data_IF_744019276760
#
_entry.id   IF_744019276760
#
_cell.length_a   1.000
_cell.length_b   1.000
_cell.length_c   1.000
_cell.angle_alpha   90.00
_cell.angle_beta   90.00
_cell.angle_gamma   90.00
#
_symmetry.space_group_name_H-M   'P 1'
#
loop_
_entity.id
_entity.type
_entity.pdbx_description
1 polymer ?
#
# COMPACT_ATOMS: atom_id res chain seq x y z
N UNK A 1 2.49 -18.96 -10.24
CA UNK A 1 0.94 -18.09 -10.69
C UNK A 1 1.62 -17.13 -11.30
N UNK A 2 0.82 -17.26 -12.60
CA UNK A 2 1.31 -16.27 -13.52
C UNK A 2 0.32 -15.52 -14.04
N UNK A 3 -1.21 -15.65 -13.68
CA UNK A 3 -1.97 -14.85 -13.32
C UNK A 3 -3.06 -14.75 -12.18
N UNK A 4 -3.79 -13.54 -12.29
CA UNK A 4 -4.87 -13.86 -11.24
C UNK A 4 -5.99 -13.69 -11.23
N UNK A 5 -7.29 -13.79 -11.54
CA UNK A 5 -8.71 -13.48 -11.43
C UNK A 5 -9.22 -12.79 -9.76
N UNK A 6 -9.54 -11.56 -10.51
CA UNK A 6 -10.21 -10.60 -9.69
C UNK A 6 -11.45 -10.40 -9.57
N UNK A 7 -11.84 -9.79 -8.91
CA UNK A 7 -13.82 -9.57 -7.94
C UNK A 7 -14.36 -9.63 -9.52
N UNK A 8 -13.92 -8.01 -10.47
CA UNK A 8 -14.37 -7.61 -11.51
C UNK A 8 -12.77 -6.07 -11.77
N UNK A 9 -13.37 -5.76 -12.83
CA UNK A 9 -13.10 -4.83 -13.60
C UNK A 9 -13.01 -3.23 -12.50
N UNK A 10 -13.10 -1.99 -13.40
CA UNK A 10 -13.10 -1.25 -12.64
C UNK A 10 -14.68 -0.92 -11.78
N UNK A 11 -15.65 -1.12 -12.28
CA UNK A 11 -16.51 -1.93 -11.79
C UNK A 11 -17.59 -2.85 -11.74
N UNK A 12 -18.66 -3.37 -10.78
CA UNK A 12 -18.95 -4.71 -10.79
C UNK A 12 -19.47 -5.59 -12.21
N UNK A 13 -19.81 -4.78 -12.63
CA UNK A 13 -20.74 -5.27 -14.13
C UNK A 13 -19.46 -6.02 -15.24
N UNK A 14 -17.94 -5.14 -15.28
CA UNK A 14 -17.08 -5.56 -15.64
C UNK A 14 -16.40 -6.94 -15.49
N UNK A 15 -16.88 -7.90 -15.82
CA UNK A 15 -16.77 -9.02 -15.68
C UNK A 15 -16.65 -10.36 -16.53
N UNK A 16 -15.71 -10.90 -17.52
CA UNK A 16 -13.85 -11.30 -16.17
C UNK A 16 -13.06 -10.29 -16.07
N UNK A 17 -12.69 -10.55 -15.30
CA UNK A 17 -11.19 -9.49 -14.58
C UNK A 17 -9.80 -9.91 -14.11
N UNK A 18 -8.86 -10.09 -14.92
CA UNK A 18 -7.80 -10.56 -14.25
C UNK A 18 -6.39 -9.77 -14.63
N UNK A 19 -5.60 -10.59 -14.06
CA UNK A 19 -3.94 -10.04 -13.91
C UNK A 19 -2.82 -10.60 -14.49
N UNK A 20 -1.78 -10.92 -15.21
CA UNK A 20 -1.15 -11.78 -16.01
C UNK A 20 0.02 -10.92 -16.50
N UNK A 21 1.14 -11.60 -15.77
CA UNK A 21 2.51 -11.09 -16.88
C UNK A 21 2.46 -11.58 -18.36
N UNK A 22 2.52 -10.58 -19.45
CA UNK A 22 2.44 -10.58 -20.84
C UNK A 22 3.79 -11.91 -21.28
N UNK A 23 5.37 -11.94 -20.76
CA UNK A 23 5.53 -13.09 -20.89
C UNK A 23 5.69 -14.52 -20.46
N UNK A 24 4.61 -14.65 -19.79
CA UNK A 24 4.01 -15.71 -19.24
C UNK A 24 4.90 -15.88 -17.89
N UNK A 25 5.49 -15.54 -17.19
CA UNK A 25 6.10 -15.41 -15.58
C UNK A 25 5.42 -15.34 -14.44
N UNK A 26 6.03 -15.58 -13.68
CA UNK A 26 5.12 -15.38 -12.24
C UNK A 26 5.06 -14.08 -12.00
N UNK A 27 3.89 -13.60 -11.33
CA UNK A 27 3.44 -12.63 -10.67
C UNK A 27 4.75 -12.38 -9.26
N UNK A 28 4.59 -10.52 -9.19
CA UNK A 28 5.46 -10.53 -8.19
C UNK A 28 4.65 -10.08 -7.34
N UNK A 29 3.47 -10.93 -6.89
CA UNK A 29 2.64 -10.64 -5.83
C UNK A 29 2.12 -11.68 -5.64
N UNK A 30 1.51 -12.20 -4.09
CA UNK A 30 0.52 -13.48 -3.85
C UNK A 30 0.01 -12.75 -2.05
N UNK A 31 -1.17 -13.42 -2.97
CA UNK A 31 -2.42 -12.67 -2.16
C UNK A 31 -2.66 -14.06 -0.76
N UNK A 32 -2.17 -13.30 0.44
CA UNK A 32 -2.13 -14.37 0.83
C UNK A 32 -3.52 -14.37 2.33
N UNK A 33 -4.62 -13.12 2.09
CA UNK A 33 -5.92 -13.02 2.66
C UNK A 33 -6.87 -12.55 1.77
N UNK A 34 -7.95 -12.56 1.30
CA UNK A 34 -9.06 -11.77 0.36
C UNK A 34 -9.02 -12.16 -0.72
N UNK A 35 -9.69 -11.16 -1.72
CA UNK A 35 -9.95 -11.30 -3.18
C UNK A 35 -9.14 -9.92 -4.00
N UNK A 36 -8.40 -9.50 -4.04
CA UNK A 36 -8.46 -7.97 -4.83
C UNK A 36 -9.35 -7.68 -5.59
N UNK A 37 -9.85 -6.40 -5.56
CA UNK A 37 -10.18 -5.60 -7.40
C UNK A 37 -9.16 -5.16 -7.88
N UNK A 38 -9.82 -4.80 -8.89
CA UNK A 38 -8.66 -4.27 -10.47
C UNK A 38 -8.60 -2.86 -9.52
N UNK A 39 -9.25 -1.83 -9.20
CA UNK A 39 -8.68 -0.71 -8.37
C UNK A 39 -7.78 -0.90 -7.05
N UNK A 40 -8.06 -2.11 -6.32
CA UNK A 40 -7.31 -2.06 -5.39
C UNK A 40 -5.41 -2.71 -5.44
N UNK A 41 -5.26 -3.33 -6.78
CA UNK A 41 -4.30 -3.67 -7.67
C UNK A 41 -3.33 -2.25 -7.70
N UNK A 42 -4.27 -1.63 -8.74
CA UNK A 42 -3.77 0.09 -8.94
C UNK A 42 -3.26 0.64 -7.86
N UNK A 43 -3.87 0.80 -7.05
CA UNK A 43 -3.43 1.42 -5.47
C UNK A 43 -2.59 0.92 -4.65
N UNK A 44 -2.52 -0.56 -4.81
CA UNK A 44 -1.51 -1.40 -4.05
C UNK A 44 -0.17 -1.04 -4.58
N UNK A 45 -0.08 -1.33 -6.59
CA UNK A 45 1.12 -1.27 -7.34
C UNK A 45 2.02 0.43 -7.09
N UNK A 46 0.59 0.99 -7.12
CA UNK A 46 1.29 2.64 -6.68
C UNK A 46 1.69 2.84 -5.36
N UNK A 47 0.88 2.94 -4.68
CA UNK A 47 1.83 2.22 -3.03
C UNK A 47 3.00 2.24 -2.69
N UNK A 48 3.20 0.51 -3.34
CA UNK A 48 4.42 0.40 -3.44
C UNK A 48 5.79 0.87 -3.69
N UNK A 49 5.43 1.41 -5.06
CA UNK A 49 6.51 2.22 -5.99
C UNK A 49 6.90 3.09 -5.02
N UNK A 50 5.58 4.27 -4.31
CA UNK A 50 6.20 5.34 -3.63
C UNK A 50 7.19 4.94 -2.33
N UNK A 51 6.22 4.26 -1.23
CA UNK A 51 6.82 3.65 -0.35
C UNK A 51 8.66 3.04 -1.03
N UNK A 52 8.80 1.96 -1.59
CA UNK A 52 9.86 1.85 -2.05
C UNK A 52 11.08 3.34 -2.31
N UNK A 53 10.64 3.77 -3.29
CA UNK A 53 11.24 5.45 -3.74
C UNK A 53 11.34 5.89 -2.31
N UNK A 54 10.54 6.12 -0.93
CA UNK A 54 10.99 6.73 0.16
C UNK A 54 12.01 5.58 0.91
N UNK A 55 12.23 4.50 1.16
CA UNK A 55 12.77 4.00 1.44
C UNK A 55 14.27 4.13 1.11
N UNK A 56 14.35 3.83 -0.30
CA UNK A 56 15.82 3.85 -1.14
C UNK A 56 16.32 5.35 -0.87
N UNK A 57 15.60 6.72 -0.73
CA UNK A 57 16.35 8.08 -0.69
C UNK A 57 16.79 8.25 1.12
N UNK A 58 15.35 8.04 1.81
CA UNK A 58 15.51 8.11 3.34
C UNK A 58 16.49 7.29 4.21
N UNK A 59 16.40 5.99 3.44
CA UNK A 59 17.34 5.23 3.97
C UNK A 59 15.92 4.47 5.48
N UNK A 60 14.91 4.80 6.17
CA UNK A 60 14.32 4.81 6.69
C UNK A 60 12.90 4.00 6.27
N UNK A 61 12.10 3.44 6.98
CA UNK A 61 10.83 3.15 6.97
C UNK A 61 9.86 4.12 6.42
N UNK A 62 9.48 3.73 5.66
CA UNK A 62 7.88 4.91 4.80
C UNK A 62 6.47 4.07 4.73
N UNK A 63 5.68 4.83 4.66
CA UNK A 63 4.25 4.61 4.59
C UNK A 63 3.70 5.15 3.47
N UNK A 64 2.80 4.96 2.65
CA UNK A 64 1.53 5.43 2.09
C UNK A 64 0.37 4.60 2.18
N UNK A 65 -0.83 6.00 2.36
CA UNK A 65 -2.14 5.58 2.18
C UNK A 65 -2.78 6.22 0.92
N UNK A 66 -3.49 5.32 0.28
CA UNK A 66 -3.96 5.60 -1.45
C UNK A 66 -5.14 5.58 -1.50
N UNK A 67 -5.73 6.51 -2.13
CA UNK A 67 -7.28 6.48 -2.59
C UNK A 67 -7.22 7.06 -3.92
N UNK A 68 -8.24 6.11 -4.81
CA UNK A 68 -8.40 6.66 -6.48
C UNK A 68 -7.29 6.89 -7.11
N UNK A 69 -6.48 6.61 -7.11
CA UNK A 69 -4.81 6.04 -7.64
C UNK A 69 -3.92 6.80 -7.36
N UNK A 70 -4.39 7.73 -6.46
CA UNK A 70 -3.84 8.73 -5.73
C UNK A 70 -3.25 8.66 -4.33
N UNK A 71 -1.99 9.26 -3.89
CA UNK A 71 -1.58 9.25 -2.71
C UNK A 71 -2.30 10.08 -1.57
N UNK A 72 -3.47 10.13 -0.37
CA UNK A 72 -4.34 10.51 -0.13
C UNK A 72 -3.20 10.99 1.44
N UNK A 73 -1.77 10.44 1.71
CA UNK A 73 -1.03 10.68 2.47
C UNK A 73 0.47 9.86 2.47
N UNK A 74 1.28 10.35 2.80
CA UNK A 74 2.55 9.51 2.54
C UNK A 74 4.01 10.29 3.54
N UNK A 75 4.46 9.48 4.81
CA UNK A 75 5.66 9.50 5.66
C UNK A 75 6.88 8.33 5.34
N UNK A 76 7.41 8.95 6.63
CA UNK A 76 8.66 8.44 6.75
C UNK A 76 8.90 8.37 8.61
N UNK A 77 9.34 7.23 8.55
CA UNK A 77 9.26 7.03 9.76
C UNK A 77 10.29 7.78 11.24
N UNK A 78 9.63 8.67 10.95
CA UNK A 78 10.27 10.08 11.77
C UNK A 78 9.39 9.97 13.58
N UNK A 79 10.05 10.14 14.86
CA UNK A 79 9.03 9.96 15.79
C UNK A 79 7.92 11.36 15.83
N UNK A 80 6.68 10.92 16.27
CA UNK A 80 5.54 11.86 16.10
C UNK A 80 6.50 13.28 17.28
N UNK A 81 6.14 14.22 17.39
CA UNK A 81 5.80 15.22 18.16
C UNK A 81 4.53 15.24 19.14
N UNK A 82 5.21 15.92 20.12
CA UNK A 82 3.76 15.54 21.27
C UNK A 82 2.72 16.23 20.86
N UNK A 83 2.34 17.45 20.04
CA UNK A 83 1.27 17.46 19.05
C UNK A 83 0.09 15.99 18.65
N UNK A 84 1.26 15.88 17.57
CA UNK A 84 0.52 14.25 16.98
C UNK A 84 0.66 13.32 17.40
N UNK A 85 1.10 12.96 18.45
CA UNK A 85 0.92 11.65 19.71
C UNK A 85 -0.34 12.34 20.41
N UNK A 86 -0.72 13.42 21.00
CA UNK A 86 -2.20 13.59 21.11
C UNK A 86 -3.03 13.82 20.46
N UNK A 87 -2.79 14.02 19.52
CA UNK A 87 -3.47 14.24 18.23
C UNK A 87 -4.35 12.95 17.52
N UNK A 88 -3.03 11.62 17.45
CA UNK A 88 -3.40 10.43 17.59
C UNK A 88 -4.45 9.70 18.33
N UNK A 89 -4.12 10.36 19.70
CA UNK A 89 -4.45 9.71 20.86
C UNK A 89 -3.20 8.40 21.52
N UNK A 90 -2.20 8.34 21.19
CA UNK A 90 -0.76 7.81 21.57
C UNK A 90 -0.20 8.33 23.07
N UNK A 91 -0.40 7.37 23.90
CA UNK A 91 0.34 7.96 25.45
C UNK A 91 2.04 8.08 25.41
N UNK A 92 2.47 8.89 26.23
CA UNK A 92 3.98 9.18 25.87
C UNK A 92 4.17 7.42 26.31
N UNK A 93 4.21 7.26 26.91
CA UNK A 93 4.50 5.36 26.90
C UNK A 93 4.75 4.90 26.24
N UNK A 94 4.04 4.81 25.20
CA UNK A 94 4.10 3.89 24.00
C UNK A 94 5.25 4.22 22.82
N UNK A 95 6.24 3.08 22.93
CA UNK A 95 7.05 3.11 21.81
C UNK A 95 6.88 2.67 20.46
N UNK A 96 6.48 3.51 19.41
CA UNK A 96 6.30 3.19 18.41
C UNK A 96 7.20 2.61 17.42
N UNK A 97 7.36 1.39 16.52
CA UNK A 97 8.02 1.18 15.54
C UNK A 97 8.42 2.28 14.89
N UNK A 98 9.03 2.67 13.61
CA UNK A 98 9.02 3.73 12.62
C UNK A 98 8.04 3.68 11.90
N UNK A 99 7.19 2.43 10.95
CA UNK A 99 6.52 2.60 10.30
C UNK A 99 4.96 2.95 11.50
N UNK A 100 4.67 3.15 12.25
CA UNK A 100 3.44 2.92 13.10
C UNK A 100 3.92 4.98 13.34
N UNK A 101 4.96 5.45 13.14
CA UNK A 101 5.06 6.53 12.91
C UNK A 101 4.83 7.44 11.75
N UNK A 102 5.31 6.75 10.67
CA UNK A 102 4.70 7.34 9.48
C UNK A 102 3.37 7.14 8.96
#
# INVERSE_FOLDING_TARGET
MNELELRYGNNPHQKPARIYRKDGGDLPIKVIRGAPGYINLLDALNAWQLVKELKQVFGIPGAASFKHLSPAGAAIGLPLNDTLRQSYFIPDSDDLSPVAAA
#
